data_IF_844046168171
#
_entry.id   IF_844046168171
#
_cell.length_a   1.000
_cell.length_b   1.000
_cell.length_c   1.000
_cell.angle_alpha   90.00
_cell.angle_beta   90.00
_cell.angle_gamma   90.00
#
_symmetry.space_group_name_H-M   'P 1'
#
loop_
_entity.id
_entity.type
_entity.pdbx_description
1 polymer ?
#
# COMPACT_ATOMS: atom_id res chain seq x y z
N UNK A 1 -0.37 14.44 -15.89
CA UNK A 1 -1.03 14.69 -15.10
C UNK A 1 -1.80 14.91 -14.10
N UNK A 2 -1.56 16.16 -13.76
CA UNK A 2 -2.75 17.19 -13.06
C UNK A 2 -3.82 17.83 -14.14
N UNK A 3 -3.14 18.22 -15.52
CA UNK A 3 -3.92 18.45 -16.24
C UNK A 3 -4.80 17.40 -17.04
N UNK A 4 -4.60 16.26 -17.07
CA UNK A 4 -4.96 14.98 -17.90
C UNK A 4 -6.78 14.91 -16.40
N UNK A 5 -6.10 14.91 -15.74
CA UNK A 5 -7.14 14.95 -14.03
C UNK A 5 -7.88 16.19 -14.07
N UNK A 6 -7.69 17.62 -14.58
CA UNK A 6 -8.75 18.24 -14.34
C UNK A 6 -9.78 17.80 -15.64
N UNK A 7 -9.43 17.76 -16.47
CA UNK A 7 -9.88 17.15 -18.42
C UNK A 7 -11.16 16.27 -17.90
N UNK A 8 -10.55 15.10 -16.52
CA UNK A 8 -11.41 13.73 -16.76
C UNK A 8 -12.56 14.12 -15.19
N UNK A 9 -12.30 15.53 -14.42
CA UNK A 9 -13.14 15.83 -13.58
C UNK A 9 -12.19 14.74 -12.22
N UNK A 10 -11.38 14.18 -12.12
CA UNK A 10 -10.74 14.01 -11.09
C UNK A 10 -10.00 14.60 -10.12
N UNK A 11 -10.40 14.43 -8.85
CA UNK A 11 -9.74 15.30 -7.53
C UNK A 11 -8.42 14.74 -7.41
N UNK A 12 -7.38 15.72 -7.26
CA UNK A 12 -6.43 14.91 -7.72
C UNK A 12 -5.83 15.85 -6.00
N UNK A 13 -5.61 14.90 -4.86
CA UNK A 13 -4.81 14.97 -3.68
C UNK A 13 -3.24 15.24 -3.49
N UNK A 14 -3.05 16.78 -3.50
CA UNK A 14 -1.75 16.70 -3.00
C UNK A 14 -1.09 16.37 -1.31
N UNK A 15 -0.69 15.34 -1.07
CA UNK A 15 -0.40 14.75 0.69
C UNK A 15 0.92 15.37 0.22
N UNK A 16 1.60 15.71 1.66
CA UNK A 16 2.45 16.27 2.53
C UNK A 16 3.75 15.35 2.15
N UNK A 17 4.73 15.16 1.72
CA UNK A 17 6.47 14.46 1.26
C UNK A 17 6.27 13.34 2.48
N UNK A 18 6.38 11.96 2.52
CA UNK A 18 6.55 10.85 3.10
C UNK A 18 5.24 10.34 4.03
N UNK A 19 3.95 10.70 3.41
CA UNK A 19 2.82 10.76 4.35
C UNK A 19 1.86 9.84 3.44
N UNK A 20 2.21 9.34 2.28
CA UNK A 20 1.62 8.41 1.28
C UNK A 20 1.13 7.07 2.10
N UNK A 21 2.09 6.62 2.42
CA UNK A 21 1.89 4.94 3.34
C UNK A 21 0.86 5.41 4.40
N UNK A 22 0.71 6.25 4.77
CA UNK A 22 -0.23 6.45 6.40
C UNK A 22 -1.13 7.57 6.13
N UNK A 23 -1.40 8.72 4.95
CA UNK A 23 -2.72 8.72 4.20
C UNK A 23 -3.60 8.29 3.77
N UNK A 24 -2.75 7.59 2.73
CA UNK A 24 -3.79 7.26 1.42
C UNK A 24 -4.57 5.47 1.73
N UNK A 25 -5.53 5.24 1.67
CA UNK A 25 -6.65 4.43 2.70
C UNK A 25 -6.34 3.05 1.81
N UNK A 26 -5.56 2.80 0.69
CA UNK A 26 -5.23 1.88 -0.02
C UNK A 26 -4.05 1.41 0.80
N UNK A 27 -3.28 1.98 1.63
CA UNK A 27 -1.79 2.28 1.74
C UNK A 27 -2.25 1.07 3.00
N UNK A 28 -3.12 1.85 4.03
CA UNK A 28 -3.21 1.01 5.24
C UNK A 28 -4.32 -0.02 5.22
N UNK A 29 -5.23 0.18 4.56
CA UNK A 29 -6.58 -0.78 4.60
C UNK A 29 -6.38 -2.06 3.81
N UNK A 30 -5.68 -1.64 2.63
CA UNK A 30 -5.14 -3.10 2.07
C UNK A 30 -3.73 -3.97 1.89
N UNK A 31 -2.97 -2.56 1.63
CA UNK A 31 -1.43 -3.24 1.12
C UNK A 31 -0.80 -3.66 2.18
N UNK A 32 -1.14 -2.69 3.64
CA UNK A 32 -0.80 -3.05 5.31
C UNK A 32 -1.10 -4.75 5.92
N UNK A 33 -2.54 -5.15 5.30
CA UNK A 33 -3.08 -6.00 6.03
C UNK A 33 -1.98 -7.26 5.10
N UNK A 34 -2.24 -7.24 3.63
CA UNK A 34 -1.67 -8.04 2.71
C UNK A 34 -0.14 -8.38 3.13
N UNK A 35 0.61 -7.26 3.08
CA UNK A 35 1.77 -7.26 3.43
C UNK A 35 2.27 -7.87 4.43
N UNK A 36 1.66 -7.71 5.76
CA UNK A 36 1.49 -8.19 6.79
C UNK A 36 1.29 -10.09 6.52
N UNK A 37 0.46 -10.65 5.95
CA UNK A 37 0.08 -11.81 5.82
C UNK A 37 1.21 -12.30 5.27
N UNK A 38 1.30 -11.83 4.52
CA UNK A 38 2.51 -12.49 3.38
C UNK A 38 3.63 -12.62 4.12
N UNK A 39 3.98 -11.67 4.94
CA UNK A 39 5.66 -11.60 6.11
C UNK A 39 4.88 -12.91 7.18
N UNK A 40 3.87 -13.13 7.60
CA UNK A 40 3.54 -14.17 8.30
C UNK A 40 3.88 -15.49 7.61
N UNK A 41 3.72 -16.01 6.56
CA UNK A 41 3.75 -17.37 5.80
C UNK A 41 4.96 -17.55 5.73
N UNK A 42 5.58 -16.46 5.26
CA UNK A 42 7.09 -16.54 4.72
C UNK A 42 8.05 -16.56 5.79
N UNK A 43 7.73 -16.22 7.06
CA UNK A 43 8.41 -16.53 8.54
C UNK A 43 7.89 -18.20 9.20
N UNK A 44 6.74 -18.44 8.61
CA UNK A 44 6.03 -19.67 9.00
C UNK A 44 6.75 -20.88 7.87
N UNK A 45 7.24 -20.72 7.23
CA UNK A 45 8.30 -21.61 5.41
C UNK A 45 9.61 -21.20 6.37
N UNK A 46 10.13 -20.27 6.58
CA UNK A 46 11.09 -20.31 6.98
C UNK A 46 11.35 -21.46 8.68
N UNK A 47 10.50 -20.97 9.36
CA UNK A 47 10.74 -21.76 10.39
C UNK A 47 10.27 -23.36 10.53
N UNK A 48 9.96 -23.73 9.21
CA UNK A 48 9.81 -25.82 8.71
C UNK A 48 10.93 -26.12 8.79
N UNK A 49 11.02 -27.07 9.90
CA UNK A 49 12.31 -27.37 10.09
C UNK A 49 12.39 -29.24 8.90
N UNK A 50 12.97 -29.04 7.39
CA UNK A 50 12.86 -29.94 6.66
C UNK A 50 12.64 -29.46 5.68
N UNK A 51 12.80 -28.20 5.28
CA UNK A 51 12.56 -27.59 3.45
C UNK A 51 14.56 -27.80 3.03
#
# INVERSE_FOLDING_TARGET
FLLWGIEHHIIIFCLPLHTTSILQPMDIGLFRPLKHYYTSLLQEWRECPGC
#
